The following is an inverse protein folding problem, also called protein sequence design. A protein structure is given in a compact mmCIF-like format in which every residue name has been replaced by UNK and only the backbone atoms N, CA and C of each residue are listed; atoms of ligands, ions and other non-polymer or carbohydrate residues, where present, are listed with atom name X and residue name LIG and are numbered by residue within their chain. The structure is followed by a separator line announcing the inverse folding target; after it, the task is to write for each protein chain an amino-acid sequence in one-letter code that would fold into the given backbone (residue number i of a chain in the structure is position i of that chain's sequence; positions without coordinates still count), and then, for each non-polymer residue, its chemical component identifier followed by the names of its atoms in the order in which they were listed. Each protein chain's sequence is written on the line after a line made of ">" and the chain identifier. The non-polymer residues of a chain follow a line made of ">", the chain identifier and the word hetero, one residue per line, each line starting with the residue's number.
data_IF_545017526369
#
_entry.id   IF_545017526369
#
_cell.length_a   1.000
_cell.length_b   1.000
_cell.length_c   1.000
_cell.angle_alpha   90.00
_cell.angle_beta   90.00
_cell.angle_gamma   90.00
#
_symmetry.space_group_name_H-M   'P 1'
#
loop_
_entity.id
_entity.type
_entity.pdbx_description
1 polymer ?
#
# COMPACT_ATOMS: atom_id res chain seq x y z
N UNK A 1 15.66 -26.39 21.87
CA UNK A 1 15.58 -25.15 22.27
C UNK A 1 14.39 -23.98 21.22
N UNK A 2 13.87 -23.34 21.73
CA UNK A 2 12.91 -22.70 21.16
C UNK A 2 13.64 -21.59 20.05
N UNK A 3 13.71 -21.42 19.06
CA UNK A 3 14.83 -20.38 18.01
C UNK A 3 13.93 -18.95 18.46
N UNK A 4 15.32 -17.77 18.63
CA UNK A 4 14.57 -16.57 19.23
C UNK A 4 15.11 -15.36 18.29
N UNK A 5 14.48 -14.56 18.22
CA UNK A 5 15.20 -12.96 18.00
C UNK A 5 14.48 -11.83 19.35
N UNK A 6 15.45 -10.43 18.84
CA UNK A 6 15.69 -9.68 19.59
C UNK A 6 14.03 -9.19 19.08
N UNK A 7 13.76 -8.87 17.67
CA UNK A 7 12.52 -8.97 17.40
C UNK A 7 11.49 -9.70 15.87
N UNK A 8 10.33 -10.60 16.28
CA UNK A 8 9.49 -10.72 15.61
C UNK A 8 8.85 -10.09 14.81
N UNK A 9 8.62 -10.42 13.24
CA UNK A 9 7.61 -9.60 12.30
C UNK A 9 6.90 -10.59 11.89
N UNK A 10 5.86 -10.04 12.39
CA UNK A 10 4.33 -11.22 11.72
C UNK A 10 4.05 -10.55 10.40
N UNK A 11 4.70 -11.58 9.15
CA UNK A 11 3.51 -11.43 7.46
C UNK A 11 5.16 -10.72 6.91
N UNK A 12 5.06 -11.06 5.82
CA UNK A 12 6.50 -11.47 4.60
C UNK A 12 5.52 -10.26 3.22
N UNK A 13 4.85 -9.56 3.94
CA UNK A 13 4.45 -8.39 2.98
C UNK A 13 5.54 -7.50 2.78
N UNK A 14 5.27 -6.34 1.92
CA UNK A 14 5.64 -5.14 1.70
C UNK A 14 6.18 -4.07 2.96
N UNK A 15 5.08 -4.49 4.08
CA UNK A 15 5.39 -3.39 5.27
C UNK A 15 6.26 -4.24 6.10
N UNK A 16 6.10 -5.79 6.29
CA UNK A 16 7.24 -6.60 6.96
C UNK A 16 8.68 -6.63 6.26
N UNK A 17 8.81 -6.56 5.24
CA UNK A 17 9.70 -6.52 3.77
C UNK A 17 10.45 -5.29 4.27
N UNK A 18 9.77 -4.37 4.48
CA UNK A 18 11.06 -3.09 4.85
C UNK A 18 11.00 -2.84 6.19
N UNK A 19 10.31 -2.94 7.16
CA UNK A 19 10.48 -2.90 8.88
C UNK A 19 11.57 -3.94 8.71
N UNK A 20 11.68 -5.09 8.31
CA UNK A 20 12.76 -6.36 8.37
C UNK A 20 14.30 -5.10 8.02
N UNK A 21 14.22 -5.05 6.81
CA UNK A 21 15.34 -4.24 6.34
C UNK A 21 15.52 -3.23 7.40
N UNK A 22 15.10 -1.99 7.65
CA UNK A 22 15.42 -1.26 8.13
C UNK A 22 15.98 -1.18 10.05
N UNK A 23 16.05 -2.76 10.75
CA UNK A 23 15.95 -3.18 11.86
C UNK A 23 17.17 -3.86 11.29
N UNK A 24 17.54 -4.59 10.42
CA UNK A 24 18.67 -5.45 10.38
C UNK A 24 20.01 -4.46 9.97
N UNK A 25 19.94 -4.00 9.37
CA UNK A 25 20.84 -2.52 9.20
C UNK A 25 21.03 -1.96 10.17
N UNK A 26 20.36 -1.85 11.13
CA UNK A 26 20.59 -1.64 12.80
C UNK A 26 21.27 -2.65 13.78
N UNK A 27 21.70 -3.47 13.13
CA UNK A 27 22.45 -4.78 13.61
C UNK A 27 21.39 -5.57 14.82
N UNK A 28 20.02 -5.22 14.53
CA UNK A 28 18.95 -6.44 15.29
C UNK A 28 18.53 -7.98 14.60
N UNK A 29 18.88 -8.34 15.93
CA UNK A 29 18.35 -9.75 15.62
C UNK A 29 16.97 -9.93 14.65
N UNK A 30 16.52 -9.61 13.48
CA UNK A 30 14.72 -9.90 12.94
C UNK A 30 14.64 -11.34 12.58
N UNK A 31 13.23 -12.17 12.96
CA UNK A 31 13.14 -13.58 12.14
C UNK A 31 11.26 -12.73 11.50
N UNK A 32 11.62 -12.99 11.09
CA UNK A 32 10.27 -12.24 9.80
C UNK A 32 9.51 -14.33 9.68
N UNK A 33 8.52 -14.27 10.34
CA UNK A 33 7.31 -15.36 9.96
C UNK A 33 6.06 -14.89 9.11
N UNK A 34 6.42 -15.44 7.94
CA UNK A 34 5.31 -15.78 6.85
C UNK A 34 4.09 -16.66 6.99
N UNK A 35 3.46 -16.87 6.90
CA UNK A 35 2.14 -17.55 6.68
C UNK A 35 2.29 -19.09 4.92
N UNK A 36 2.38 -18.07 4.23
CA UNK A 36 2.30 -18.40 2.76
C UNK A 36 3.69 -18.32 2.25
N UNK A 37 3.52 -17.80 1.04
CA UNK A 37 4.69 -17.12 0.42
C UNK A 37 5.14 -15.78 0.75
N UNK A 38 6.62 -14.91 0.56
CA UNK A 38 6.30 -13.28 0.37
C UNK A 38 5.46 -12.70 -0.27
N UNK A 39 4.95 -11.70 -0.30
CA UNK A 39 4.17 -10.87 -0.91
C UNK A 39 2.64 -11.67 -1.44
N UNK A 40 2.63 -13.29 -0.74
CA UNK A 40 1.31 -13.54 -1.34
C UNK A 40 0.12 -12.83 -0.92
N UNK A 41 0.31 -12.11 0.16
CA UNK A 41 -1.52 -10.92 0.45
C UNK A 41 -1.75 -9.94 -0.25
N UNK A 42 -1.99 -8.63 -0.37
CA UNK A 42 -2.59 -7.33 -0.89
C UNK A 42 -0.68 -6.87 -1.67
N UNK A 43 -0.12 -7.36 -0.86
CA UNK A 43 1.29 -6.78 -1.60
C UNK A 43 1.40 -7.55 -2.98
N UNK A 44 1.34 -8.47 -3.41
CA UNK A 44 1.54 -9.48 -4.54
C UNK A 44 -0.11 -9.34 -5.34
N UNK A 45 -0.96 -8.55 -5.19
CA UNK A 45 -2.26 -7.91 -5.83
C UNK A 45 -2.32 -6.45 -5.49
N UNK A 46 -1.51 -5.68 -5.71
CA UNK A 46 -1.45 -4.32 -5.58
C UNK A 46 -1.24 -4.06 -7.01
N UNK A 47 -1.92 -3.06 -7.75
CA UNK A 47 -1.69 -2.12 -9.06
C UNK A 47 0.06 -1.49 -8.40
N UNK A 48 0.19 -1.51 -7.59
CA UNK A 48 2.32 -1.23 -7.35
C UNK A 48 1.93 0.55 -7.86
N UNK A 49 1.05 1.32 -7.77
CA UNK A 49 1.02 2.62 -8.16
C UNK A 49 2.02 3.30 -6.64
N UNK A 50 3.39 3.95 -7.44
CA UNK A 50 4.31 4.97 -6.61
C UNK A 50 4.13 6.43 -7.37
N UNK A 51 3.12 6.88 -6.27
CA UNK A 51 2.47 8.74 -6.23
C UNK A 51 2.95 8.88 -4.89
N UNK A 52 2.60 10.31 -5.24
CA UNK A 52 2.51 11.39 -3.67
C UNK A 52 1.56 12.19 -3.42
N UNK A 53 0.36 12.36 -4.37
CA UNK A 53 -0.84 12.81 -4.12
C UNK A 53 -1.46 12.25 -3.23
N UNK A 54 -1.77 12.98 -2.02
CA UNK A 54 -2.68 12.62 -0.91
C UNK A 54 -3.13 14.07 -0.75
N UNK A 55 -4.58 13.85 -0.13
CA UNK A 55 -5.19 15.36 0.15
C UNK A 55 -4.64 15.50 2.11
N UNK A 56 -4.35 14.65 3.01
CA UNK A 56 -3.64 14.37 4.23
C UNK A 56 -1.83 14.24 4.24
N UNK A 57 -1.70 15.73 4.57
CA UNK A 57 -0.61 16.05 4.55
C UNK A 57 0.72 14.78 5.06
N UNK A 58 0.76 14.23 6.37
CA UNK A 58 1.00 13.69 7.22
C UNK A 58 0.99 12.23 6.35
N UNK A 59 0.11 11.71 5.10
CA UNK A 59 0.19 10.55 4.36
C UNK A 59 1.13 10.93 2.73
N UNK A 60 1.23 12.23 2.66
CA UNK A 60 1.79 12.60 1.16
C UNK A 60 3.25 12.67 1.70
N UNK A 61 3.24 13.24 2.80
CA UNK A 61 4.55 12.90 4.00
C UNK A 61 5.61 11.42 3.64
N UNK A 62 4.70 10.85 4.10
CA UNK A 62 5.12 9.22 4.12
C UNK A 62 5.33 8.84 2.45
N UNK A 63 4.64 9.32 1.99
CA UNK A 63 4.66 8.71 0.57
C UNK A 63 5.73 9.58 -0.33
N UNK A 64 6.26 10.38 -0.16
CA UNK A 64 7.52 11.45 -0.37
C UNK A 64 8.99 11.08 0.44
N UNK A 65 9.10 10.56 1.33
CA UNK A 65 10.23 10.12 2.72
C UNK A 65 10.29 8.93 1.51
N UNK A 66 9.25 8.34 1.04
CA UNK A 66 9.22 6.80 0.32
C UNK A 66 10.03 6.86 -0.99
N UNK A 67 9.42 7.78 -1.89
CA UNK A 67 10.04 7.59 -3.07
C UNK A 67 11.23 7.78 -3.55
N UNK A 68 12.01 8.24 -2.59
CA UNK A 68 13.77 7.96 -3.22
C UNK A 68 13.88 6.52 -3.08
N UNK A 69 13.46 5.80 -2.41
CA UNK A 69 14.04 4.07 -2.25
C UNK A 69 13.51 3.84 -3.26
N UNK A 70 12.23 3.87 -4.41
CA UNK A 70 11.38 3.31 -5.54
C UNK A 70 12.76 4.39 -6.51
N UNK A 71 12.87 5.43 -6.62
CA UNK A 71 13.99 6.14 -7.86
C UNK A 71 15.31 5.33 -7.62
N UNK A 72 16.05 5.43 -5.99
CA UNK A 72 17.35 5.17 -5.78
C UNK A 72 17.62 3.83 -5.64
N UNK A 73 16.55 2.82 -5.91
CA UNK A 73 16.73 0.91 -5.13
C UNK A 73 18.11 0.51 -5.08
N UNK A 74 19.09 1.08 -6.13
CA UNK A 74 20.40 0.33 -6.16
C UNK A 74 21.10 0.75 -5.20
N UNK A 75 21.02 2.17 -5.02
CA UNK A 75 21.64 2.57 -3.46
C UNK A 75 21.03 2.64 -2.63
N UNK A 76 19.69 2.96 -2.15
CA UNK A 76 19.35 2.54 -0.78
C UNK A 76 18.87 0.81 -0.43
N UNK A 77 18.56 0.53 -1.23
CA UNK A 77 18.20 -1.31 -1.05
C UNK A 77 19.83 -2.01 -1.35
N UNK A 78 20.16 -2.13 -2.63
CA UNK A 78 21.53 -2.66 -3.02
C UNK A 78 20.75 -4.59 -3.22
N UNK A 79 20.15 -4.66 -2.79
CA UNK A 79 19.77 -5.99 -3.50
C UNK A 79 17.85 -6.21 -4.06
N UNK A 80 17.89 -7.23 -5.03
CA UNK A 80 17.22 -7.50 -6.11
C UNK A 80 16.76 -5.83 -6.78
N UNK A 81 15.59 -5.66 -6.99
CA UNK A 81 15.13 -4.81 -8.26
C UNK A 81 13.59 -4.74 -8.10
N UNK A 82 13.14 -3.46 -7.36
CA UNK A 82 12.24 -2.73 -7.52
C UNK A 82 10.78 -2.78 -8.24
N UNK A 83 11.19 -3.12 -9.66
CA UNK A 83 10.66 -2.53 -10.91
C UNK A 83 10.27 -1.44 -11.00
N UNK A 84 10.64 -0.37 -10.47
CA UNK A 84 9.88 1.54 -11.19
C UNK A 84 9.92 1.58 -12.05
N UNK A 85 9.11 2.42 -13.06
CA UNK A 85 8.96 2.62 -14.37
C UNK A 85 8.17 4.21 -14.23
N UNK A 86 9.24 5.10 -14.46
CA UNK A 86 8.63 6.27 -13.83
C UNK A 86 7.92 6.93 -15.67
N UNK A 87 6.82 6.95 -15.26
CA UNK A 87 5.44 7.38 -16.04
C UNK A 87 5.10 8.21 -16.08
N UNK A 88 5.04 8.78 -14.87
CA UNK A 88 4.42 10.06 -14.92
C UNK A 88 3.35 9.37 -13.60
N UNK A 89 2.05 10.67 -13.32
CA UNK A 89 1.36 10.46 -12.09
C UNK A 89 0.25 11.34 -12.69
N UNK A 90 -1.10 10.99 -12.80
CA UNK A 90 -2.85 11.75 -13.44
C UNK A 90 -3.33 11.88 -12.24
N UNK A 91 -3.94 12.18 -11.55
CA UNK A 91 -5.30 12.42 -10.81
C UNK A 91 -6.34 13.42 -11.24
N UNK A 92 -7.22 12.80 -11.56
CA UNK A 92 -7.78 13.56 -12.47
C UNK A 92 -9.34 13.63 -11.76
N UNK A 93 -9.99 15.02 -11.51
CA UNK A 93 -11.02 15.25 -10.92
C UNK A 93 -12.50 16.13 -11.55
N UNK A 94 -13.47 15.76 -11.40
CA UNK A 94 -14.24 16.30 -11.99
C UNK A 94 -14.40 18.08 -11.61
N UNK A 95 -15.48 18.63 -11.98
CA UNK A 95 -15.29 20.35 -11.87
C UNK A 95 -15.43 20.88 -10.36
N UNK A 96 -16.47 19.54 -9.51
CA UNK A 96 -16.49 20.09 -8.60
C UNK A 96 -15.67 20.15 -7.60
N UNK A 97 -14.62 19.22 -7.50
CA UNK A 97 -13.24 18.71 -6.87
C UNK A 97 -11.73 19.58 -7.56
N UNK A 98 -12.20 20.45 -8.49
CA UNK A 98 -11.15 20.89 -9.33
C UNK A 98 -10.35 22.43 -8.04
N UNK A 99 -11.02 22.79 -7.12
CA UNK A 99 -10.41 23.60 -6.22
C UNK A 99 -9.62 22.91 -4.86
N UNK A 100 -10.15 21.70 -4.21
CA UNK A 100 -9.38 20.73 -3.94
C UNK A 100 -8.10 20.04 -4.26
N UNK A 101 -7.90 19.87 -5.72
CA UNK A 101 -7.25 19.81 -6.36
C UNK A 101 -5.90 20.71 -6.43
N UNK A 102 -6.39 21.78 -6.61
CA UNK A 102 -5.20 22.96 -6.85
C UNK A 102 -4.59 23.22 -5.29
N UNK A 103 -5.44 23.13 -3.98
CA UNK A 103 -5.30 23.02 -2.58
C UNK A 103 -4.25 22.28 -2.25
N UNK A 104 -4.45 20.93 -2.79
CA UNK A 104 -3.75 19.82 -2.25
C UNK A 104 -2.75 19.60 -3.08
N UNK A 105 -2.54 20.20 -4.64
CA UNK A 105 -1.22 20.39 -5.00
C UNK A 105 0.08 21.41 -4.51
N UNK A 106 -0.50 22.81 -4.35
CA UNK A 106 -0.09 23.51 -3.67
C UNK A 106 0.38 22.90 -1.87
N UNK A 107 0.02 22.28 -1.00
CA UNK A 107 0.63 21.31 -0.26
C UNK A 107 1.63 21.00 -0.88
N UNK A 108 1.44 19.75 -1.52
CA UNK A 108 2.28 18.99 -1.96
C UNK A 108 3.72 19.37 -3.21
N UNK A 109 3.54 20.52 -3.73
CA UNK A 109 4.61 21.60 -3.71
C UNK A 109 5.25 22.38 -2.47
N UNK A 110 4.70 22.47 -1.39
CA UNK A 110 5.43 22.93 -0.22
C UNK A 110 5.67 21.80 0.43
N UNK A 111 5.64 21.00 0.31
CA UNK A 111 6.67 19.52 0.81
C UNK A 111 7.44 19.40 -0.65
N UNK A 112 7.98 20.16 -1.43
CA UNK A 112 8.83 19.42 -2.84
C UNK A 112 8.63 18.50 -3.63
N UNK A 113 7.11 17.63 -3.29
CA UNK A 113 6.98 17.07 -4.61
C UNK A 113 7.23 17.98 -6.00
N UNK A 114 7.74 17.50 -6.58
CA UNK A 114 7.16 17.86 -8.26
C UNK A 114 5.91 17.77 -9.18
N UNK A 115 5.08 18.82 -8.96
CA UNK A 115 3.33 18.50 -9.43
C UNK A 115 3.04 19.56 -9.88
N UNK A 116 2.26 19.45 -10.80
CA UNK A 116 1.33 20.55 -11.39
C UNK A 116 0.12 20.29 -11.77
N UNK A 117 -0.92 21.65 -11.46
CA UNK A 117 -2.30 21.43 -12.07
C UNK A 117 -2.16 21.51 -13.46
N UNK A 118 -2.94 20.87 -14.10
CA UNK A 118 -2.87 20.96 -15.30
C UNK A 118 -4.27 20.53 -15.59
N UNK A 119 -4.59 21.45 -17.37
CA UNK A 119 -6.09 21.46 -17.91
C UNK A 119 -6.65 19.94 -18.76
N UNK A 120 -7.06 19.73 -18.68
CA UNK A 120 -8.21 19.17 -20.18
C UNK A 120 -7.49 18.71 -21.39
N UNK A 121 -6.43 20.07 -22.06
CA UNK A 121 -5.77 19.78 -23.20
C UNK A 121 -4.28 18.87 -22.28
N UNK A 122 -4.17 19.37 -21.61
CA UNK A 122 -2.64 18.43 -21.11
C UNK A 122 -2.89 17.46 -20.99
N UNK A 123 -4.18 16.53 -20.72
CA UNK A 123 -4.18 15.59 -20.13
C UNK A 123 -4.65 14.80 -21.58
N UNK A 124 -5.30 15.50 -22.46
CA UNK A 124 -5.33 14.55 -24.02
C UNK A 124 -4.09 14.49 -24.72
N UNK A 125 -3.03 15.27 -24.04
CA UNK A 125 -1.65 15.10 -24.43
C UNK A 125 -0.94 14.12 -24.13
N UNK A 126 -1.15 14.40 -22.66
CA UNK A 126 -0.50 13.12 -21.62
C UNK A 126 -0.72 11.45 -21.98
N UNK A 127 -2.63 11.32 -21.94
CA UNK A 127 -3.17 10.04 -22.55
C UNK A 127 -3.80 10.24 -23.68
N UNK A 128 -3.35 10.01 -24.75
CA UNK A 128 -3.61 10.08 -25.95
C UNK A 128 -5.20 9.02 -26.48
N UNK A 129 -6.32 10.41 -27.07
CA UNK A 129 -7.19 9.51 -27.14
C UNK A 129 -8.01 9.61 -25.77
N UNK A 130 -7.82 9.61 -24.90
CA UNK A 130 -8.77 10.30 -23.78
C UNK A 130 -9.91 11.29 -24.17
N UNK A 131 -10.92 10.82 -23.67
CA UNK A 131 -12.25 11.89 -23.27
C UNK A 131 -11.98 12.61 -22.09
N UNK A 132 -11.48 13.73 -22.37
CA UNK A 132 -11.52 14.75 -21.48
C UNK A 132 -12.16 16.29 -20.62
N UNK A 133 -14.14 15.58 -21.46
CA UNK A 133 -15.00 16.97 -21.32
C UNK A 133 -15.27 16.98 -19.93
N UNK A 134 -15.26 16.13 -18.93
CA UNK A 134 -16.05 15.89 -17.43
C UNK A 134 -15.05 16.05 -16.31
N UNK A 135 -13.52 16.47 -17.22
CA UNK A 135 -12.34 16.76 -16.00
C UNK A 135 -12.60 18.64 -15.68
N UNK A 136 -12.72 18.45 -14.88
CA UNK A 136 -12.15 19.59 -13.81
C UNK A 136 -10.87 20.26 -13.94
N UNK A 137 -10.37 19.32 -13.68
CA UNK A 137 -8.72 19.62 -13.42
C UNK A 137 -8.12 18.32 -13.25
N UNK A 138 -6.24 18.26 -13.41
CA UNK A 138 -5.59 17.57 -13.21
C UNK A 138 -4.47 17.54 -12.22
N UNK A 139 -3.88 16.95 -11.44
CA UNK A 139 -2.98 16.72 -10.61
C UNK A 139 -1.24 16.35 -11.57
N UNK A 140 -0.64 16.48 -12.17
CA UNK A 140 0.49 15.48 -12.85
C UNK A 140 1.93 15.72 -12.44
N UNK A 141 2.38 14.38 -11.51
CA UNK A 141 3.27 14.42 -10.81
C UNK A 141 4.34 13.29 -11.85
N UNK A 142 5.48 14.08 -12.67
CA UNK A 142 6.21 13.86 -13.85
C UNK A 142 7.46 12.93 -13.41
N UNK A 143 7.83 12.33 -11.42
CA UNK A 143 8.46 11.76 -11.57
C UNK A 143 8.05 10.44 -10.82
N UNK A 144 6.48 10.45 -10.75
CA UNK A 144 5.65 9.16 -10.44
C UNK A 144 5.68 8.14 -11.04
N UNK A 145 4.91 6.63 -10.85
CA UNK A 145 4.67 6.04 -11.74
C UNK A 145 3.88 4.68 -10.87
N UNK A 146 5.03 3.63 -11.22
CA UNK A 146 4.38 1.95 -10.84
C UNK A 146 5.66 1.74 -10.88
N UNK A 147 5.83 0.63 -9.66
CA UNK A 147 6.77 -0.71 -9.27
C UNK A 147 6.35 -1.54 -9.72
N UNK A 148 7.26 -2.95 -8.93
CA UNK A 148 6.81 -4.58 -8.88
C UNK A 148 6.76 -4.86 -7.52
N UNK A 149 5.29 -4.55 -6.75
CA UNK A 149 5.44 -4.77 -5.50
C UNK A 149 5.42 -6.17 -4.65
N UNK A 150 5.86 -7.30 -5.21
CA UNK A 150 6.33 -8.61 -5.49
C UNK A 150 7.84 -8.11 -5.27
N UNK A 151 8.41 -7.79 -6.37
CA UNK A 151 10.07 -7.55 -6.54
C UNK A 151 10.38 -6.46 -5.23
N UNK A 152 9.96 -5.61 -4.99
CA UNK A 152 9.79 -4.79 -3.83
C UNK A 152 9.77 -5.59 -2.21
N UNK A 153 9.29 -6.24 -2.38
CA UNK A 153 9.03 -6.96 -1.38
C UNK A 153 10.26 -7.79 -1.03
N UNK A 154 10.53 -9.20 -2.19
CA UNK A 154 11.67 -9.56 -2.12
C UNK A 154 13.11 -8.92 -2.07
N UNK A 155 12.89 -7.93 -2.50
CA UNK A 155 14.62 -6.71 -2.72
C UNK A 155 14.86 -6.26 -0.97
N UNK A 156 13.55 -5.77 -0.44
CA UNK A 156 13.82 -5.52 0.72
C UNK A 156 14.42 -6.58 1.89
N UNK A 157 13.55 -7.91 1.82
CA UNK A 157 13.92 -8.82 2.38
C UNK A 157 15.41 -9.89 2.13
N UNK A 158 15.74 -9.39 0.97
CA UNK A 158 17.03 -10.27 0.24
C UNK A 158 17.63 -9.23 1.03
N UNK A 159 17.85 -7.62 1.19
CA UNK A 159 18.68 -7.08 2.00
C UNK A 159 18.87 -7.50 3.36
N UNK A 160 17.57 -7.45 3.84
CA UNK A 160 17.81 -7.91 5.49
C UNK A 160 17.96 -9.38 5.26
N UNK A 161 18.12 -10.18 4.90
CA UNK A 161 18.59 -11.26 4.94
C UNK A 161 20.14 -11.62 4.79
N UNK A 162 20.55 -10.57 3.81
CA UNK A 162 22.06 -10.30 3.72
C UNK A 162 22.83 -9.55 5.34
N UNK A 163 22.28 -9.23 6.15
CA UNK A 163 22.41 -7.90 6.84
C UNK A 163 21.70 -8.79 8.78
N UNK A 164 21.72 -10.37 8.09
CA UNK A 164 21.25 -11.33 8.96
C UNK A 164 19.82 -11.40 9.43
N UNK A 165 19.24 -10.73 8.96
CA UNK A 165 17.54 -11.25 9.38
C UNK A 165 17.05 -12.77 8.87
N UNK A 166 16.47 -13.44 9.84
CA UNK A 166 15.76 -14.63 8.97
C UNK A 166 14.47 -14.71 8.71
N UNK A 167 13.92 -15.45 7.68
CA UNK A 167 12.68 -15.83 6.98
C UNK A 167 11.99 -17.12 7.42
N UNK A 168 11.09 -17.51 7.76
CA UNK A 168 10.18 -18.62 7.86
C UNK A 168 8.77 -18.45 7.20
N UNK A 169 8.98 -19.18 5.59
CA UNK A 169 7.66 -19.39 5.05
C UNK A 169 7.01 -20.75 5.03
N UNK A 170 5.53 -20.31 4.89
CA UNK A 170 4.45 -21.59 5.70
C UNK A 170 4.97 -22.06 7.30
N UNK A 171 5.11 -20.44 7.82
CA UNK A 171 4.72 -20.55 8.98
C UNK A 171 3.79 -19.44 9.69
N UNK A 172 2.41 -20.19 9.92
CA UNK A 172 1.31 -19.20 10.05
C UNK A 172 1.60 -19.28 11.78
N UNK A 173 1.58 -17.74 12.49
CA UNK A 173 1.35 -17.80 13.44
C UNK A 173 -0.05 -17.35 13.92
N UNK A 174 -0.27 -17.85 14.95
CA UNK A 174 -1.48 -18.28 15.56
C UNK A 174 -1.89 -17.40 17.03
N UNK A 175 -1.24 -17.10 17.79
CA UNK A 175 -1.04 -16.31 18.67
C UNK A 175 0.17 -15.40 18.77
N UNK A 176 -0.03 -14.31 19.73
CA UNK A 176 1.06 -13.81 20.57
C UNK A 176 0.96 -14.06 22.21
N UNK A 177 2.46 -14.61 22.27
CA UNK A 177 2.82 -14.71 23.52
C UNK A 177 3.10 -13.87 24.96
N UNK A 178 2.33 -13.98 25.80
CA UNK A 178 2.40 -12.84 26.89
C UNK A 178 3.01 -13.84 28.31
N UNK A 179 3.49 -13.10 28.93
CA UNK A 179 4.00 -13.20 30.17
C UNK A 179 3.94 -12.47 31.20
N UNK A 180 2.72 -12.25 32.65
CA UNK A 180 2.42 -10.65 32.79
C UNK A 180 2.22 -9.74 31.62
N UNK A 181 2.25 -8.52 31.88
CA UNK A 181 2.12 -7.45 30.64
C UNK A 181 3.46 -7.50 29.62
N UNK A 182 4.04 -8.43 29.39
CA UNK A 182 5.05 -8.36 28.51
C UNK A 182 4.84 -9.12 27.33
N UNK A 183 5.69 -9.43 26.03
CA UNK A 183 5.60 -9.82 25.34
C UNK A 183 6.44 -11.26 25.59
N UNK A 184 6.83 -12.43 24.81
CA UNK A 184 7.60 -13.19 25.29
C UNK A 184 7.88 -13.73 23.41
N UNK A 185 7.54 -13.71 22.73
CA UNK A 185 7.41 -14.38 21.33
C UNK A 185 6.06 -14.63 20.61
N UNK A 186 5.71 -15.59 20.12
CA UNK A 186 4.82 -16.20 19.17
C UNK A 186 4.52 -17.76 19.28
N UNK A 187 3.34 -18.08 19.44
CA UNK A 187 2.99 -19.64 18.99
C UNK A 187 2.61 -19.74 17.37
N UNK A 188 3.29 -20.45 16.64
CA UNK A 188 3.16 -20.99 15.43
C UNK A 188 2.33 -22.05 15.14
N UNK A 189 1.74 -22.63 14.17
CA UNK A 189 2.03 -24.32 13.53
C UNK A 189 2.91 -24.59 13.66
N UNK A 190 4.29 -24.48 13.18
CA UNK A 190 5.18 -24.69 13.34
C UNK A 190 6.44 -24.68 14.45
N UNK A 191 5.88 -24.64 15.88
CA UNK A 191 6.06 -24.00 17.08
C UNK A 191 6.17 -22.80 17.44
N UNK A 192 6.79 -22.63 18.75
CA UNK A 192 7.39 -21.46 19.60
C UNK A 192 8.10 -20.69 19.13
N UNK A 193 8.26 -18.98 18.93
CA UNK A 193 8.99 -18.85 18.67
C UNK A 193 9.53 -17.39 19.93
N UNK A 194 10.62 -17.26 20.20
CA UNK A 194 10.80 -16.20 21.48
C UNK A 194 11.63 -15.01 20.77
N UNK A 195 11.27 -14.15 21.55
CA UNK A 195 11.67 -12.50 21.26
C UNK A 195 10.72 -11.36 22.38
N UNK A 196 11.71 -10.47 22.86
CA UNK A 196 10.58 -9.38 23.62
C UNK A 196 9.84 -8.51 22.81
N UNK A 197 9.82 -8.23 21.41
CA UNK A 197 9.55 -7.62 20.67
C UNK A 197 8.91 -8.12 19.25
N UNK A 198 7.43 -7.88 19.04
CA UNK A 198 6.29 -8.53 17.71
C UNK A 198 5.99 -7.79 17.33
N UNK A 199 5.59 -7.98 15.93
CA UNK A 199 5.28 -6.93 15.29
C UNK A 199 4.51 -7.55 14.63
N UNK A 200 3.19 -7.09 14.77
CA UNK A 200 2.41 -7.44 13.51
C UNK A 200 1.93 -6.53 12.92
N UNK A 201 2.05 -6.87 11.47
CA UNK A 201 2.31 -6.44 9.86
C UNK A 201 1.44 -7.62 8.86
N UNK A 202 0.49 -7.94 9.66
CA UNK A 202 -0.17 -9.44 8.77
C UNK A 202 -1.43 -8.41 7.91
N UNK A 203 -1.26 -7.47 7.80
CA UNK A 203 -2.90 -6.97 6.59
C UNK A 203 -3.52 -7.08 7.10
N UNK A 204 -4.84 -8.14 6.27
CA UNK A 204 -6.03 -7.95 6.99
C UNK A 204 -6.20 -9.24 8.32
N UNK A 205 -5.38 -9.97 8.41
CA UNK A 205 -5.55 -10.69 9.40
C UNK A 205 -4.91 -10.14 10.85
N UNK A 206 -4.49 -9.03 10.80
CA UNK A 206 -3.48 -8.11 12.57
C UNK A 206 -4.24 -8.09 12.81
N UNK A 207 -5.99 -8.09 12.90
CA UNK A 207 -6.97 -7.84 14.13
C UNK A 207 -7.60 -8.92 14.32
N UNK A 208 -7.14 -10.53 13.53
CA UNK A 208 -7.43 -11.54 14.55
C UNK A 208 -5.79 -12.45 15.74
N UNK A 209 -5.11 -11.56 15.40
CA UNK A 209 -3.84 -11.31 15.89
C UNK A 209 -3.48 -10.49 17.55
N UNK A 210 -4.15 -9.47 17.02
CA UNK A 210 -4.15 -8.51 17.90
C UNK A 210 -4.93 -8.74 19.32
N UNK A 211 -6.08 -9.73 18.74
CA UNK A 211 -7.28 -9.90 19.90
C UNK A 211 -6.69 -11.21 20.19
N UNK A 212 -5.74 -11.94 20.26
CA UNK A 212 -4.83 -13.04 21.42
C UNK A 212 -4.25 -12.19 22.80
N UNK A 213 -4.01 -10.89 22.49
CA UNK A 213 -3.51 -9.87 23.34
C UNK A 213 -4.43 -9.12 23.79
N UNK A 214 -5.58 -9.10 23.40
CA UNK A 214 -7.08 -8.42 23.88
C UNK A 214 -7.10 -6.91 23.29
N UNK A 215 -6.28 -6.58 22.03
CA UNK A 215 -6.60 -5.63 21.49
C UNK A 215 -7.51 -5.66 20.41
N UNK A 216 -8.23 -4.48 20.46
CA UNK A 216 -9.65 -4.51 19.46
C UNK A 216 -9.21 -4.23 18.51
N UNK A 217 -9.08 -4.06 17.26
CA UNK A 217 -8.64 -3.12 16.12
C UNK A 217 -9.88 -3.27 15.27
N UNK A 218 -10.36 -2.01 15.09
CA UNK A 218 -11.51 -1.47 13.97
C UNK A 218 -11.15 -1.46 12.93
N UNK A 219 -10.48 -3.25 12.45
CA UNK A 219 -10.08 -3.72 11.02
C UNK A 219 -11.31 -4.87 10.18
N UNK A 220 -11.72 -4.33 8.85
CA UNK A 220 -12.26 -4.79 8.11
C UNK A 220 -11.43 -5.17 6.71
N UNK A 221 -11.36 -7.02 6.53
CA UNK A 221 -10.94 -7.24 5.18
C UNK A 221 -12.10 -6.36 4.20
N UNK A 222 -10.81 -6.20 3.31
CA UNK A 222 -11.57 -5.29 2.19
C UNK A 222 -10.74 -5.64 0.50
N UNK A 223 -11.87 -6.58 0.18
CA UNK A 223 -11.01 -6.94 -1.42
C UNK A 223 -11.22 -5.90 -2.44
N UNK A 224 -10.37 -5.97 -3.29
CA UNK A 224 -9.61 -5.17 -4.57
C UNK A 224 -9.97 -6.61 -5.58
N UNK A 225 -10.24 -5.91 -6.39
CA UNK A 225 -10.63 -6.49 -7.72
C UNK A 225 -9.84 -5.86 -9.00
N UNK A 226 -8.52 -6.53 -9.81
CA UNK A 226 -7.76 -6.00 -10.19
C UNK A 226 -8.27 -7.23 -11.54
N UNK A 227 -7.91 -6.33 -12.97
CA UNK A 227 -7.75 -6.83 -14.22
C UNK A 227 -6.96 -6.49 -14.95
N UNK A 228 -6.03 -7.15 -15.74
CA UNK A 228 -5.25 -6.91 -17.24
C UNK A 228 -6.11 -7.07 -18.68
N UNK A 229 -6.26 -5.74 -18.77
CA UNK A 229 -6.53 -5.86 -20.40
C UNK A 229 -5.74 -5.45 -21.84
N UNK A 230 -5.55 -6.15 -22.82
CA UNK A 230 -4.81 -6.42 -23.59
C UNK A 230 -4.91 -4.98 -24.53
N UNK A 231 -4.42 -3.82 -25.26
CA UNK A 231 -4.34 -3.15 -25.66
C UNK A 231 -5.11 -3.33 -27.38
N UNK A 232 -5.45 -2.72 -27.60
CA UNK A 232 -5.70 -2.63 -29.12
C UNK A 232 -4.19 -2.35 -29.94
N UNK A 233 -4.26 -2.89 -31.48
CA UNK A 233 -2.38 -2.46 -32.20
C UNK A 233 -3.08 -1.16 -31.86
N UNK A 234 -1.56 -0.62 -31.99
CA UNK A 234 -1.59 1.20 -32.77
C UNK A 234 -1.50 1.98 -31.47
N UNK A 235 -1.90 1.22 -30.05
CA UNK A 235 -2.28 2.02 -28.83
C UNK A 235 -0.82 1.92 -28.14
N UNK A 236 0.10 1.20 -28.17
CA UNK A 236 1.12 0.84 -26.94
C UNK A 236 1.87 2.28 -26.89
N UNK A 237 1.74 3.31 -26.85
CA UNK A 237 2.69 4.60 -26.34
C UNK A 237 2.09 4.34 -24.75
N UNK A 238 3.38 5.07 -23.92
CA UNK A 238 3.05 4.78 -22.65
C UNK A 238 2.29 6.23 -22.11
N UNK A 239 1.64 6.30 -21.38
CA UNK A 239 1.23 6.91 -20.55
C UNK A 239 0.78 7.32 -19.13
N UNK A 240 0.98 8.05 -18.35
CA UNK A 240 0.93 7.69 -16.91
C UNK A 240 0.10 7.43 -16.51
N UNK A 241 0.32 6.83 -15.36
CA UNK A 241 -0.89 5.85 -14.52
C UNK A 241 -1.87 7.26 -13.88
N UNK A 242 -2.92 6.96 -13.89
CA UNK A 242 -4.30 7.25 -13.88
C UNK A 242 -5.05 7.24 -12.69
N UNK A 243 -5.31 7.78 -11.68
CA UNK A 243 -6.69 7.66 -11.23
C UNK A 243 -7.23 8.51 -11.35
N UNK A 244 -8.82 8.31 -11.88
CA UNK A 244 -9.87 9.16 -12.72
C UNK A 244 -10.72 8.67 -11.37
N UNK A 245 -11.47 10.23 -10.88
CA UNK A 245 -12.45 10.31 -10.01
C UNK A 245 -13.65 10.20 -10.46
N UNK A 246 -13.55 11.02 -12.29
CA UNK A 246 -14.75 11.32 -12.51
C UNK A 246 -15.58 9.70 -12.78
N UNK A 247 -14.38 8.73 -13.00
CA UNK A 247 -15.14 7.35 -13.59
C UNK A 247 -15.01 6.40 -12.22
N UNK A 248 -14.60 6.65 -11.29
CA UNK A 248 -14.19 6.05 -10.20
C UNK A 248 -13.08 4.62 -10.26
N UNK A 249 -12.72 5.21 -10.98
CA UNK A 249 -11.27 4.03 -11.33
C UNK A 249 -9.72 4.58 -11.11
N UNK A 250 -9.24 3.29 -11.54
CA UNK A 250 -7.87 3.99 -11.84
C UNK A 250 -7.15 2.82 -12.41
N UNK A 251 -6.05 3.47 -13.26
CA UNK A 251 -5.46 2.59 -14.59
C UNK A 251 -3.93 2.72 -14.77
N UNK A 252 -3.32 1.90 -15.34
CA UNK A 252 -2.09 2.39 -15.89
C UNK A 252 -1.59 1.14 -16.89
N UNK A 253 -0.47 1.60 -17.91
CA UNK A 253 0.17 1.04 -18.12
C UNK A 253 0.85 -0.56 -18.01
N UNK A 254 0.84 -1.48 -18.01
CA UNK A 254 2.23 -2.43 -18.37
C UNK A 254 2.28 -3.19 -19.30
N UNK A 255 4.04 -2.45 -19.26
CA UNK A 255 4.38 -2.12 -20.83
C UNK A 255 4.09 -1.71 -21.70
N UNK A 256 4.04 -2.10 -23.24
CA UNK A 256 3.31 -1.52 -24.32
C UNK A 256 2.57 -2.94 -24.65
N UNK A 257 1.54 -3.51 -23.99
CA UNK A 257 0.84 -4.14 -24.56
C UNK A 257 -0.70 -4.48 -23.78
N UNK A 258 -0.64 -4.15 -22.62
CA UNK A 258 -1.58 -4.31 -21.67
C UNK A 258 -1.95 -2.76 -20.47
N UNK A 259 -3.11 -2.82 -19.99
CA UNK A 259 -3.33 -1.90 -18.84
C UNK A 259 -4.12 -2.88 -17.83
N UNK A 260 -3.10 -2.28 -16.56
CA UNK A 260 -4.00 -2.80 -15.54
C UNK A 260 -5.11 -1.72 -14.98
N UNK A 261 -6.09 -2.19 -14.84
CA UNK A 261 -7.63 -1.78 -14.68
C UNK A 261 -8.04 -1.81 -12.93
N UNK A 262 -8.52 -1.11 -12.04
CA UNK A 262 -9.11 -1.36 -10.78
C UNK A 262 -10.08 -0.20 -10.60
N UNK A 263 -11.45 -0.98 -9.91
CA UNK A 263 -12.07 -0.01 -9.88
C UNK A 263 -12.13 0.83 -8.08
N UNK A 264 -12.72 2.20 -7.80
CA UNK A 264 -12.61 2.43 -6.59
C UNK A 264 -14.08 2.13 -5.83
N UNK A 265 -15.33 2.09 -6.59
CA UNK A 265 -16.01 1.66 -6.23
C UNK A 265 -16.14 0.35 -6.12
N UNK A 266 -17.55 -0.32 -5.71
CA UNK A 266 -18.61 -1.69 -5.85
C UNK A 266 -17.46 -2.97 -4.94
N UNK A 267 -16.45 -2.48 -4.43
CA UNK A 267 -15.65 -3.14 -3.56
C UNK A 267 -16.64 -4.15 -2.44
N UNK A 268 -16.13 -5.20 -2.13
CA UNK A 268 -16.80 -5.61 -0.99
C UNK A 268 -15.93 -5.94 0.36
N UNK A 269 -16.21 -4.88 1.32
CA UNK A 269 -16.02 -5.27 2.54
C UNK A 269 -16.77 -5.94 3.37
N UNK A 270 -15.57 -6.20 4.73
CA UNK A 270 -16.33 -6.99 5.88
C UNK A 270 -16.00 -8.94 5.29
N UNK A 271 -16.67 -9.83 6.28
CA UNK A 271 -16.43 -10.61 6.54
C UNK A 271 -14.79 -11.53 6.96
N UNK A 272 -14.66 -12.44 6.78
CA UNK A 272 -13.61 -13.26 7.21
C UNK A 272 -12.44 -12.98 6.31
N UNK A 273 -11.03 -12.37 6.45
CA UNK A 273 -9.89 -12.70 5.78
C UNK A 273 -9.36 -14.13 5.30
N UNK A 274 -9.76 -14.81 5.81
CA UNK A 274 -9.74 -16.38 5.55
C UNK A 274 -10.42 -16.64 4.13
N UNK A 275 -11.55 -16.19 4.30
CA UNK A 275 -12.62 -16.37 3.06
C UNK A 275 -11.42 -16.80 1.62
N UNK A 276 -11.84 -17.60 0.79
CA UNK A 276 -11.11 -17.90 -0.73
C UNK A 276 -11.48 -16.79 -1.17
N UNK A 277 -10.24 -16.24 -2.37
CA UNK A 277 -10.28 -15.61 -3.36
C UNK A 277 -11.02 -15.91 -4.26
N UNK A 278 -12.20 -15.79 -4.41
CA UNK A 278 -12.97 -16.29 -5.63
C UNK A 278 -12.77 -15.47 -6.98
N UNK A 279 -13.21 -15.81 -8.34
CA UNK A 279 -12.66 -15.61 -9.72
C UNK A 279 -13.76 -13.59 -9.82
N UNK A 280 -12.87 -12.55 -10.08
CA UNK A 280 -14.07 -12.02 -10.40
C UNK A 280 -14.91 -11.93 -11.12
N UNK A 281 -16.18 -11.40 -10.73
CA UNK A 281 -17.80 -11.72 -11.28
C UNK A 281 -18.22 -10.79 -12.98
N UNK A 282 -18.59 -11.64 -13.36
CA UNK A 282 -18.98 -10.92 -14.92
C UNK A 282 -19.18 -9.11 -14.84
N UNK A 283 -20.04 -9.54 -14.24
CA UNK A 283 -20.59 -8.06 -13.70
C UNK A 283 -19.71 -6.96 -13.25
N UNK A 284 -18.42 -7.66 -12.39
CA UNK A 284 -17.35 -6.76 -12.33
C UNK A 284 -16.64 -6.28 -13.26
N UNK A 285 -16.04 -7.08 -14.27
CA UNK A 285 -15.62 -7.37 -15.29
C UNK A 285 -16.38 -6.35 -16.50
N UNK A 286 -17.55 -5.72 -16.68
CA UNK A 286 -18.83 -5.53 -17.39
C UNK A 286 -18.52 -4.10 -17.17
N UNK A 287 -18.31 -3.66 -15.85
CA UNK A 287 -18.24 -2.14 -15.19
C UNK A 287 -17.01 -1.67 -15.59
N UNK A 288 -15.80 -2.41 -15.49
CA UNK A 288 -14.42 -2.27 -15.80
C UNK A 288 -14.38 -1.80 -17.18
N UNK A 289 -15.28 -2.50 -18.37
CA UNK A 289 -14.71 -2.11 -19.29
C UNK A 289 -15.28 -0.83 -19.82
N UNK A 290 -16.80 -0.73 -19.13
CA UNK A 290 -17.58 0.37 -19.24
C UNK A 290 -16.95 1.84 -18.98
N UNK A 291 -16.18 1.52 -17.64
CA UNK A 291 -15.84 2.55 -17.38
C UNK A 291 -14.31 3.00 -18.60
N UNK A 292 -13.28 2.00 -18.76
CA UNK A 292 -12.73 2.43 -19.13
C UNK A 292 -12.89 2.61 -20.71
N UNK A 293 -13.56 2.25 -21.00
CA UNK A 293 -14.21 2.92 -22.61
C UNK A 293 -15.01 4.60 -22.77
N UNK A 294 -15.45 4.72 -21.40
CA UNK A 294 -15.86 5.71 -21.12
C UNK A 294 -14.59 6.92 -21.02
N UNK A 295 -13.46 6.37 -20.78
CA UNK A 295 -12.10 7.27 -20.70
C UNK A 295 -11.76 7.19 -22.26
N UNK A 296 -11.38 5.70 -22.48
CA UNK A 296 -10.58 5.74 -23.07
C UNK A 296 -11.18 4.77 -24.09
N UNK A 297 -11.99 5.42 -25.67
CA UNK A 297 -12.84 4.69 -26.39
C UNK A 297 -12.49 3.53 -27.16
N UNK A 298 -10.80 4.11 -27.47
CA UNK A 298 -9.94 3.19 -28.37
C UNK A 298 -9.65 1.64 -27.50
N UNK A 299 -10.27 1.53 -26.24
CA UNK A 299 -10.32 0.26 -25.38
C UNK A 299 -11.71 -0.58 -25.67
N UNK A 300 -12.43 -0.12 -26.21
CA UNK A 300 -13.92 -1.42 -26.92
C UNK A 300 -13.12 -2.26 -28.05
N UNK A 301 -11.77 -2.09 -28.05
CA UNK A 301 -11.94 -3.55 -28.67
C UNK A 301 -10.19 -4.45 -28.40
N UNK A 302 -10.10 -4.22 -27.07
CA UNK A 302 -9.62 -4.46 -26.15
C UNK A 302 -9.70 -6.18 -25.35
N UNK A 303 -9.07 -6.62 -25.26
CA UNK A 303 -9.33 -8.22 -24.51
C UNK A 303 -8.97 -8.10 -22.69
N UNK A 304 -10.16 -8.66 -22.23
CA UNK A 304 -9.55 -9.09 -21.08
C UNK A 304 -8.51 -10.60 -21.00
N UNK A 305 -7.21 -10.51 -20.57
CA UNK A 305 -6.43 -11.17 -20.02
C UNK A 305 -6.24 -11.95 -19.02
N UNK A 306 -6.36 -11.45 -17.85
CA UNK A 306 -6.32 -11.73 -16.89
C UNK A 306 -7.39 -11.28 -15.64
N UNK A 307 -7.67 -11.70 -14.42
CA UNK A 307 -7.91 -11.06 -13.12
C UNK A 307 -8.04 -11.82 -12.09
N UNK A 308 -7.78 -10.99 -11.05
CA UNK A 308 -7.68 -11.75 -9.53
C UNK A 308 -7.93 -10.53 -8.64
N UNK A 309 -8.55 -11.21 -7.19
CA UNK A 309 -8.75 -10.16 -6.29
C UNK A 309 -7.64 -10.19 -5.01
N UNK A 310 -7.45 -9.26 -4.65
CA UNK A 310 -6.38 -9.24 -3.48
C UNK A 310 -7.55 -8.68 -2.35
N UNK A 311 -7.37 -8.79 -0.94
CA UNK A 311 -7.46 -8.42 0.14
C UNK A 311 -6.58 -8.05 1.09
N UNK A 312 -7.16 -6.34 1.83
CA UNK A 312 -6.30 -5.32 2.19
C UNK A 312 -6.69 -5.61 3.60
N UNK A 313 -6.42 -4.89 4.35
CA UNK A 313 -7.64 -4.26 6.01
C UNK A 313 -7.59 -3.03 5.65
N UNK A 314 -9.10 -2.81 5.63
CA UNK A 314 -9.72 -1.08 5.90
C UNK A 314 -10.35 -0.92 7.35
N UNK A 315 -9.35 0.42 7.71
CA UNK A 315 -9.48 0.92 8.91
C UNK A 315 -11.12 1.85 8.60
N UNK A 316 -11.73 2.41 9.91
CA UNK A 316 -12.62 3.20 9.52
C UNK A 316 -12.42 4.53 8.89
N UNK A 317 -11.44 5.09 8.95
CA UNK A 317 -10.86 6.36 8.72
C UNK A 317 -9.88 6.30 7.28
N UNK A 318 -9.50 5.04 6.98
CA UNK A 318 -8.64 4.29 5.88
C UNK A 318 -7.08 5.33 5.73
N UNK A 319 -6.64 5.11 6.85
CA UNK A 319 -5.68 5.38 7.35
C UNK A 319 -4.93 4.61 8.81
N UNK A 320 -3.64 3.93 8.33
CA UNK A 320 -3.25 2.80 9.20
C UNK A 320 -2.92 3.29 10.87
N UNK A 321 -2.63 2.27 11.23
CA UNK A 321 -2.55 2.03 12.70
C UNK A 321 -0.95 1.73 13.09
N UNK A 322 -0.44 2.51 13.49
CA UNK A 322 1.30 2.50 13.60
C UNK A 322 2.05 2.73 14.79
N UNK A 323 1.47 2.27 15.89
CA UNK A 323 1.68 2.04 17.36
C UNK A 323 2.80 0.98 17.59
N UNK A 324 3.34 1.05 19.45
CA UNK A 324 3.06 0.04 20.31
C UNK A 324 1.44 -0.04 21.31
N UNK A 325 0.87 -1.22 21.28
CA UNK A 325 -0.31 -1.34 21.76
C UNK A 325 -0.48 -2.44 22.99
N UNK A 326 -1.61 -2.52 23.80
CA UNK A 326 -1.51 -3.79 24.53
C UNK A 326 -0.31 -3.77 25.52
N UNK A 327 0.03 -5.03 25.57
CA UNK A 327 1.67 -5.43 26.48
C UNK A 327 2.50 -4.72 25.89
N UNK A 328 3.62 -4.74 26.65
CA UNK A 328 4.13 -4.39 26.45
C UNK A 328 5.50 -5.11 25.06
N UNK A 329 5.97 -4.71 24.07
CA UNK A 329 6.47 -4.90 23.13
C UNK A 329 6.04 -5.57 22.47
N UNK A 330 4.65 -5.05 22.23
CA UNK A 330 3.47 -5.79 20.76
C UNK A 330 3.09 -4.30 20.07
N UNK A 331 4.02 -4.16 18.74
CA UNK A 331 3.42 -3.34 18.31
C UNK A 331 2.42 -3.40 16.97
N UNK A 332 2.02 -2.83 16.05
CA UNK A 332 0.74 -2.94 15.30
C UNK A 332 1.02 -1.96 14.05
N UNK A 333 1.26 -2.87 12.98
CA UNK A 333 1.03 -2.14 11.60
C UNK A 333 0.07 -2.08 10.94
N UNK A 334 -0.86 -1.91 10.63
CA UNK A 334 -2.26 -2.27 9.85
C UNK A 334 -2.96 -1.52 9.57
N UNK A 335 -4.15 -1.73 8.49
CA UNK A 335 -5.27 -1.11 8.15
C UNK A 335 -4.76 -0.10 6.99
N UNK A 336 -3.83 -0.07 6.17
CA UNK A 336 -3.34 0.86 5.45
C UNK A 336 -4.17 1.47 4.26
N UNK A 337 -5.24 0.17 4.33
CA UNK A 337 -6.50 0.93 3.28
C UNK A 337 -6.24 1.61 2.16
N UNK A 338 -5.76 0.24 1.65
CA UNK A 338 -4.63 0.35 -0.90
C UNK A 338 -3.63 1.47 -0.47
N UNK A 339 -2.94 1.94 0.53
CA UNK A 339 -1.87 2.79 0.67
C UNK A 339 -0.65 2.89 1.11
N UNK A 340 -0.56 1.10 1.22
CA UNK A 340 0.32 0.59 2.31
C UNK A 340 1.35 0.14 1.39
N UNK A 341 1.46 0.01 0.21
CA UNK A 341 2.73 0.05 -0.94
C UNK A 341 3.70 0.89 -1.06
N UNK A 342 3.04 2.28 -1.53
CA UNK A 342 4.00 3.29 -1.79
C UNK A 342 4.84 4.07 -0.65
N UNK A 343 3.68 3.55 1.00
CA UNK A 343 4.73 4.55 1.89
C UNK A 343 5.14 3.44 2.90
N UNK A 344 5.57 2.09 2.24
CA UNK A 344 6.26 0.83 3.27
C UNK A 344 7.42 1.67 3.40
N UNK A 345 8.09 1.81 2.71
CA UNK A 345 9.58 2.13 3.02
C UNK A 345 10.03 3.26 3.97
N UNK A 346 9.68 4.22 4.14
CA UNK A 346 9.27 5.40 5.24
C UNK A 346 8.62 4.65 6.22
N UNK A 347 7.85 4.05 6.18
CA UNK A 347 6.66 3.52 7.54
C UNK A 347 7.53 2.60 8.26
N UNK A 348 8.84 1.51 7.21
CA UNK A 348 9.77 0.77 7.97
C UNK A 348 10.84 1.51 8.66
N UNK A 349 11.18 2.85 7.96
CA UNK A 349 12.29 3.45 9.32
C UNK A 349 11.46 4.19 10.17
N UNK A 350 10.45 4.37 10.03
CA UNK A 350 9.69 4.82 11.09
C UNK A 350 9.16 3.92 12.31
N UNK A 351 8.99 2.82 11.80
CA UNK A 351 8.53 1.81 12.68
C UNK A 351 9.99 1.16 13.39
N UNK A 352 10.99 0.82 12.88
CA UNK A 352 12.34 0.87 13.34
C UNK A 352 12.76 1.63 14.39
N UNK A 353 12.68 3.06 13.84
CA UNK A 353 12.89 4.79 14.64
C UNK A 353 12.13 4.33 16.47
N UNK A 354 11.06 3.79 16.34
CA UNK A 354 9.93 3.86 17.44
C UNK A 354 10.35 2.59 18.16
N UNK A 355 10.83 1.67 17.29
CA UNK A 355 11.47 0.40 18.46
C UNK A 355 12.33 0.26 18.63
N UNK A 356 12.93 0.97 18.40
CA UNK A 356 14.57 1.05 18.84
C UNK A 356 15.08 1.91 19.69
N UNK A 357 14.58 3.36 19.43
CA UNK A 357 14.79 4.68 19.78
C UNK A 357 13.52 5.38 20.74
N UNK A 358 12.37 4.47 20.61
CA UNK A 358 10.66 4.97 21.20
C UNK A 358 10.62 6.16 20.62
N UNK A 359 10.65 6.98 19.76
CA UNK A 359 10.53 8.06 18.52
C UNK A 359 10.45 8.29 17.42
N UNK A 360 10.12 8.48 16.82
CA UNK A 360 10.43 8.68 15.12
C UNK A 360 11.18 10.33 15.00
N UNK A 361 12.00 10.25 14.15
CA UNK A 361 12.92 10.94 13.24
C UNK A 361 12.70 11.00 11.94
N UNK A 362 12.31 10.09 11.40
CA UNK A 362 12.16 10.33 10.02
C UNK A 362 11.02 11.03 9.65
N UNK A 363 9.75 10.52 9.75
CA UNK A 363 8.36 11.55 9.78
C UNK A 363 7.71 11.19 10.82
N UNK A 364 6.85 12.12 11.41
CA UNK A 364 5.66 11.88 12.36
C UNK A 364 5.11 11.34 12.03
N UNK A 365 4.52 9.84 12.68
CA UNK A 365 3.70 8.96 12.39
C UNK A 365 2.71 9.00 13.97
N UNK A 366 2.70 10.10 14.91
CA UNK A 366 2.13 10.18 16.32
C UNK A 366 0.52 9.94 16.42
N UNK A 367 0.14 10.16 14.89
CA UNK A 367 -1.17 10.77 14.74
C UNK A 367 -1.69 9.61 14.09
N UNK A 368 -1.06 8.68 14.25
CA UNK A 368 -1.61 7.03 13.64
C UNK A 368 -2.16 6.29 14.45
N UNK A 369 -2.70 6.41 15.86
CA UNK A 369 -2.69 5.84 16.69
C UNK A 369 -4.31 4.98 16.76
N UNK A 370 -4.61 3.65 17.73
CA UNK A 370 -5.80 3.18 17.75
C UNK A 370 -6.59 3.88 18.15
N UNK A 371 -6.47 4.60 19.46
CA UNK A 371 -7.14 5.77 20.76
C UNK A 371 -7.75 6.03 19.64
N UNK A 372 -7.27 7.16 18.54
CA UNK A 372 -7.90 8.10 17.89
C UNK A 372 -9.57 7.57 17.01
N UNK A 373 -9.78 5.91 17.10
CA UNK A 373 -11.46 5.71 16.84
C UNK A 373 -12.09 5.80 17.87
N UNK A 374 -11.76 5.19 18.86
CA UNK A 374 -12.37 5.63 20.39
C UNK A 374 -12.75 6.88 20.63
N UNK A 375 -11.55 8.02 20.54
CA UNK A 375 -11.73 9.40 20.71
C UNK A 375 -12.75 10.11 19.41
N UNK A 376 -13.24 9.12 18.45
CA UNK A 376 -13.70 9.98 17.17
C UNK A 376 -12.86 11.29 16.20
N UNK A 377 -11.65 10.60 16.43
CA UNK A 377 -10.75 11.49 15.69
C UNK A 377 -10.17 11.10 14.48
N UNK A 378 -10.96 10.94 13.37
CA UNK A 378 -10.52 10.14 12.11
C UNK A 378 -9.73 11.25 11.57
N UNK A 379 -8.14 10.77 10.77
CA UNK A 379 -7.73 11.50 10.47
C UNK A 379 -8.39 11.51 8.69
N UNK A 380 -8.48 12.90 8.79
CA UNK A 380 -9.19 13.40 7.50
C UNK A 380 -8.45 14.74 6.71
N UNK A 381 -8.19 14.55 5.35
CA UNK A 381 -7.50 15.18 4.97
C UNK A 381 -8.30 17.35 4.91
N UNK A 382 -7.58 17.99 4.94
CA UNK A 382 -8.73 19.46 4.86
C UNK A 382 -9.38 19.91 3.53
N UNK A 383 -8.64 19.05 2.45
CA UNK A 383 -9.90 19.12 1.26
C UNK A 383 -9.61 17.55 0.69
N UNK A 384 -10.81 16.78 1.33
CA UNK A 384 -10.91 15.52 1.07
C UNK A 384 -11.60 15.49 -0.71
N UNK A 385 -11.07 14.40 -1.43
CA UNK A 385 -11.74 14.23 -2.71
C UNK A 385 -12.87 13.07 -2.13
N UNK A 386 -13.38 12.70 -1.30
CA UNK A 386 -14.62 12.40 -1.21
C UNK A 386 -14.59 10.48 -1.00
N UNK A 387 -13.38 10.13 -2.04
CA UNK A 387 -13.38 8.67 -2.28
C UNK A 387 -12.69 7.96 -1.25
N UNK A 388 -12.18 6.24 -1.74
CA UNK A 388 -11.72 5.66 -1.12
C UNK A 388 -10.57 5.93 -1.40
N UNK A 389 -10.16 6.46 -2.63
CA UNK A 389 -8.54 6.64 -3.40
C UNK A 389 -8.43 8.15 -3.54
N UNK A 390 -7.64 8.59 -2.14
CA UNK A 390 -7.36 9.93 -1.51
C UNK A 390 -5.68 10.36 -2.78
#
# INVERSE_FOLDING_TARGET
>A
MAETADVIIIGAGVQGASLAFHLARRGVSVLVLERDAVAAGATGRSSGFVRMHYDLESEARLAWASFPYFRDWSDRVGAGDCGFVRTGFLQLVPHGLAEALRINTAMLQRLGVTTDVVGPSEVARLVPGAVVEDIGAAAYEPDSGYADPSGTAFGFLAAARRDGARLHQGCRVTAVAVAGDRVTGVRSDQGDFGAPIVVDVAGAWAGQLAATVGVEVPLEPWRHDTAYFGRPAGHGAAFPVVLDHAHEMYFRPEGDELILLGLESGNTVGGSPDRPMEALKQATIEEMVTRICARLPWMATGTLRTAHGGQDGLTPDQRPILEQVGPDGFYLACGFSGTGFKTAPAIGACLAELILDGRTTSEDISAYTLARFQAGRHLVGEHPYGNLWR
#
